data_IF_237278427509
#
_entry.id   IF_237278427509
#
_cell.length_a   1.000
_cell.length_b   1.000
_cell.length_c   1.000
_cell.angle_alpha   90.00
_cell.angle_beta   90.00
_cell.angle_gamma   90.00
#
_symmetry.space_group_name_H-M   'P 1'
#
loop_
_entity.id
_entity.type
_entity.pdbx_description
1 polymer ?
#
# COMPACT_ATOMS: atom_id res chain seq x y z
N UNK A 1 19.49 5.05 -9.32
CA UNK A 1 19.33 4.95 -8.03
C UNK A 1 19.02 3.60 -8.29
N UNK A 2 19.97 2.71 -6.87
CA UNK A 2 19.40 0.77 -6.98
C UNK A 2 17.74 0.61 -6.63
N UNK A 3 17.09 0.45 -7.67
CA UNK A 3 15.70 0.01 -7.62
C UNK A 3 15.67 -1.57 -7.09
N UNK A 4 15.27 -1.78 -5.54
CA UNK A 4 15.19 -3.28 -5.28
C UNK A 4 13.94 -3.32 -5.82
N UNK A 5 13.84 -4.25 -7.16
CA UNK A 5 12.67 -4.43 -7.92
C UNK A 5 12.14 -6.09 -7.26
N UNK A 6 13.18 -7.01 -7.27
CA UNK A 6 13.46 -8.41 -6.53
C UNK A 6 13.44 -8.35 -5.28
N UNK A 7 12.43 -8.06 -4.27
CA UNK A 7 12.74 -8.21 -2.87
C UNK A 7 13.33 -9.33 -2.24
N UNK A 8 12.74 -10.71 -3.02
CA UNK A 8 13.16 -11.73 -2.34
C UNK A 8 14.87 -12.20 -2.66
N UNK A 9 14.73 -11.76 -3.91
CA UNK A 9 16.02 -12.06 -4.66
C UNK A 9 17.16 -11.34 -3.48
N UNK A 10 17.15 -10.33 -2.82
CA UNK A 10 18.31 -9.55 -1.82
C UNK A 10 18.02 -10.00 -0.60
N UNK A 11 16.47 -10.43 0.26
CA UNK A 11 16.42 -10.87 1.20
C UNK A 11 16.52 -12.39 1.52
N UNK A 12 16.69 -12.88 0.56
CA UNK A 12 17.27 -14.60 0.86
C UNK A 12 18.72 -14.59 0.77
N UNK A 13 19.72 -13.41 0.57
CA UNK A 13 21.22 -13.51 1.02
C UNK A 13 21.22 -12.88 1.90
N UNK A 14 20.52 -12.34 2.92
CA UNK A 14 20.25 -11.32 4.36
C UNK A 14 20.02 -12.47 5.47
N UNK A 15 20.37 -11.85 6.48
CA UNK A 15 20.07 -12.44 7.71
C UNK A 15 19.46 -11.81 8.27
N UNK A 16 18.10 -12.49 8.59
CA UNK A 16 16.66 -11.58 9.97
C UNK A 16 16.99 -12.35 11.17
N UNK A 17 17.28 -11.57 11.75
CA UNK A 17 16.66 -11.78 13.46
C UNK A 17 15.45 -11.00 13.86
N UNK A 18 14.70 -11.66 15.03
CA UNK A 18 13.43 -11.63 15.49
C UNK A 18 13.71 -11.59 16.68
N UNK A 19 13.55 -10.58 17.51
CA UNK A 19 13.72 -10.85 19.22
C UNK A 19 12.14 -10.68 19.27
N UNK A 20 11.21 -11.16 20.17
CA UNK A 20 9.72 -11.22 20.33
C UNK A 20 9.88 -12.02 21.59
N UNK A 21 8.71 -12.27 22.36
CA UNK A 21 8.51 -12.93 23.23
C UNK A 21 7.14 -13.68 23.44
N UNK A 22 6.01 -13.38 22.97
CA UNK A 22 4.74 -13.82 22.61
C UNK A 22 4.34 -14.21 21.13
N UNK A 23 5.58 -14.11 20.29
CA UNK A 23 5.08 -14.57 19.00
C UNK A 23 4.23 -13.67 17.88
N UNK A 24 4.57 -12.49 18.76
CA UNK A 24 3.77 -11.34 18.44
C UNK A 24 3.88 -10.86 16.32
N UNK A 25 5.19 -10.93 16.03
CA UNK A 25 5.52 -10.90 14.92
C UNK A 25 5.64 -12.45 14.11
N UNK A 26 6.06 -13.14 14.83
CA UNK A 26 5.83 -14.75 13.97
C UNK A 26 4.13 -14.64 13.70
N UNK A 27 3.49 -14.84 14.49
CA UNK A 27 2.30 -15.16 14.36
C UNK A 27 1.41 -14.06 12.87
N UNK A 28 1.79 -13.22 13.17
CA UNK A 28 1.58 -12.01 11.76
C UNK A 28 1.84 -12.20 10.92
N UNK A 29 3.67 -12.16 10.50
CA UNK A 29 3.84 -12.01 9.70
C UNK A 29 4.67 -13.05 8.93
N UNK A 30 4.92 -14.03 9.84
CA UNK A 30 5.66 -15.64 9.81
C UNK A 30 5.77 -15.83 8.16
N UNK A 31 4.75 -16.39 7.80
CA UNK A 31 4.06 -16.84 6.50
C UNK A 31 4.41 -15.81 5.40
N UNK A 32 5.03 -14.71 5.34
CA UNK A 32 5.58 -13.80 4.76
C UNK A 32 6.89 -13.25 4.86
N UNK A 33 7.32 -13.53 5.74
CA UNK A 33 9.49 -13.26 6.17
C UNK A 33 9.37 -14.76 6.05
N UNK A 34 9.41 -16.21 6.06
CA UNK A 34 9.63 -17.24 5.75
C UNK A 34 9.86 -17.23 4.08
N UNK A 35 9.05 -16.68 3.76
CA UNK A 35 8.54 -16.87 2.36
C UNK A 35 9.77 -16.02 1.09
N UNK A 36 10.12 -15.14 1.92
CA UNK A 36 11.27 -13.92 0.99
C UNK A 36 12.26 -14.11 1.63
N UNK A 37 12.36 -14.76 3.25
CA UNK A 37 14.24 -14.65 3.74
C UNK A 37 14.62 -16.74 3.65
N UNK A 38 16.25 -16.52 3.47
CA UNK A 38 16.95 -17.90 4.17
C UNK A 38 17.00 -18.20 5.44
N UNK A 39 17.28 -16.90 6.25
CA UNK A 39 17.87 -17.42 7.50
C UNK A 39 17.18 -16.11 8.29
N UNK A 40 16.53 -17.01 9.34
CA UNK A 40 15.55 -16.63 10.44
C UNK A 40 16.07 -17.22 11.52
N UNK A 41 16.62 -16.25 12.61
CA UNK A 41 16.74 -16.17 14.12
C UNK A 41 16.04 -16.13 14.96
N UNK A 42 15.16 -16.77 15.89
CA UNK A 42 14.49 -16.11 16.67
C UNK A 42 15.00 -16.10 18.24
N UNK A 43 14.77 -14.93 19.21
CA UNK A 43 15.25 -15.03 20.05
C UNK A 43 13.95 -14.46 21.21
N UNK A 44 13.77 -14.79 21.92
CA UNK A 44 12.85 -14.42 23.30
C UNK A 44 13.28 -13.21 24.39
N UNK A 45 14.58 -12.85 24.19
CA UNK A 45 15.09 -11.93 24.78
C UNK A 45 16.74 -10.90 24.52
N UNK A 46 16.54 -9.88 24.64
CA UNK A 46 17.71 -9.06 24.37
C UNK A 46 19.06 -9.77 24.86
N UNK A 47 19.20 -10.30 25.92
CA UNK A 47 20.40 -10.68 26.77
C UNK A 47 20.92 -11.76 25.68
N UNK A 48 20.82 -12.73 24.88
CA UNK A 48 20.77 -13.98 24.43
C UNK A 48 21.08 -13.13 22.43
N UNK A 49 20.75 -12.41 22.34
CA UNK A 49 20.55 -12.05 21.27
C UNK A 49 22.07 -11.33 21.26
N UNK A 50 22.53 -10.40 22.05
CA UNK A 50 23.86 -9.80 22.59
C UNK A 50 24.87 -10.60 22.56
N UNK A 51 24.81 -12.04 23.11
CA UNK A 51 25.76 -12.57 23.33
C UNK A 51 26.36 -13.17 21.84
N UNK A 52 25.19 -13.46 21.27
CA UNK A 52 25.25 -14.20 19.74
C UNK A 52 25.82 -12.92 18.46
N UNK A 53 25.65 -11.84 18.80
CA UNK A 53 25.80 -10.78 17.76
C UNK A 53 27.12 -10.73 17.49
N UNK A 54 27.75 -10.68 17.97
CA UNK A 54 29.57 -10.44 17.77
C UNK A 54 30.16 -12.02 16.97
N UNK A 55 29.37 -13.02 17.08
CA UNK A 55 29.89 -14.34 16.56
C UNK A 55 28.79 -14.44 15.02
N UNK A 56 27.69 -13.64 14.70
CA UNK A 56 26.70 -13.97 13.63
C UNK A 56 26.62 -12.60 13.15
N UNK A 57 26.73 -12.61 11.50
CA UNK A 57 26.39 -11.61 10.87
C UNK A 57 25.24 -11.23 10.53
N UNK A 58 24.55 -11.12 11.68
CA UNK A 58 22.80 -10.04 11.13
C UNK A 58 22.69 -8.79 10.34
N UNK A 59 21.74 -8.88 9.19
CA UNK A 59 21.70 -7.46 8.81
C UNK A 59 20.45 -7.19 9.01
N UNK A 60 19.23 -7.88 9.56
CA UNK A 60 18.44 -6.95 9.97
C UNK A 60 17.68 -7.45 11.12
N UNK A 61 17.12 -6.70 12.49
CA UNK A 61 16.56 -7.00 13.33
C UNK A 61 15.26 -6.53 13.25
N UNK A 62 14.12 -7.25 13.57
CA UNK A 62 12.73 -7.43 14.09
C UNK A 62 12.49 -7.11 15.36
N UNK A 63 12.14 -5.92 16.44
CA UNK A 63 12.57 -6.37 17.49
C UNK A 63 10.80 -6.03 18.25
N UNK A 64 10.14 -6.87 18.73
CA UNK A 64 9.13 -6.32 19.57
C UNK A 64 9.31 -6.22 20.62
N UNK A 65 8.94 -4.70 20.61
CA UNK A 65 8.92 -3.52 21.61
C UNK A 65 7.80 -3.74 21.92
N UNK A 66 7.22 -4.60 23.24
CA UNK A 66 6.28 -4.55 24.40
C UNK A 66 6.39 -4.39 25.61
N UNK A 67 7.22 -3.67 25.80
CA UNK A 67 7.90 -2.70 27.21
C UNK A 67 7.52 -1.51 27.66
N UNK A 68 6.82 -1.05 28.76
CA UNK A 68 6.48 -0.02 29.30
C UNK A 68 7.59 1.07 29.32
N UNK A 69 8.87 0.55 29.23
CA UNK A 69 10.11 1.11 29.34
C UNK A 69 10.98 1.44 27.95
N UNK A 70 10.53 2.91 27.45
CA UNK A 70 10.95 3.19 26.16
C UNK A 70 12.45 3.42 26.32
N UNK A 71 13.21 3.37 27.45
CA UNK A 71 14.64 3.71 28.00
C UNK A 71 15.83 2.80 27.56
N UNK A 72 15.24 2.23 28.30
CA UNK A 72 15.72 0.09 28.02
C UNK A 72 16.00 -0.24 26.77
N UNK A 73 14.67 -0.13 25.85
CA UNK A 73 14.67 -0.39 24.59
C UNK A 73 15.44 0.36 23.64
N UNK A 74 15.90 1.71 23.76
CA UNK A 74 16.59 2.63 22.75
C UNK A 74 18.09 2.23 23.12
N UNK A 75 18.50 2.39 24.53
CA UNK A 75 19.81 1.74 25.03
C UNK A 75 20.19 0.33 24.33
N UNK A 76 19.22 -0.59 24.79
CA UNK A 76 19.41 -2.27 23.76
C UNK A 76 20.38 -1.37 22.21
N UNK A 77 19.27 -1.04 21.32
CA UNK A 77 19.23 -1.09 20.04
C UNK A 77 21.22 0.02 19.96
N UNK A 78 21.29 0.94 20.76
CA UNK A 78 22.33 1.79 20.78
C UNK A 78 23.67 0.54 21.21
N UNK A 79 23.37 -0.48 21.54
CA UNK A 79 23.91 -1.32 22.10
C UNK A 79 24.60 -2.20 21.28
N UNK A 80 23.17 -2.51 20.02
CA UNK A 80 23.40 -3.40 18.77
C UNK A 80 24.36 -2.43 17.62
N UNK A 81 23.88 -1.16 17.75
CA UNK A 81 24.57 -0.27 16.75
C UNK A 81 26.21 -0.51 16.84
N UNK A 82 26.28 -0.22 18.10
CA UNK A 82 27.75 -0.65 18.74
C UNK A 82 28.36 -1.82 17.92
N UNK A 83 28.05 -2.51 18.50
CA UNK A 83 28.47 -4.06 17.75
C UNK A 83 28.52 -4.22 16.38
N UNK A 84 27.34 -3.67 15.52
CA UNK A 84 27.43 -4.10 14.19
C UNK A 84 26.55 -2.78 13.51
N UNK A 85 26.86 -1.92 13.20
CA UNK A 85 26.88 -0.18 13.07
C UNK A 85 25.63 -0.63 12.07
N UNK A 86 25.70 -1.60 10.86
CA UNK A 86 25.20 -2.12 9.55
C UNK A 86 23.91 -2.29 9.66
N UNK A 87 23.80 -2.78 10.68
CA UNK A 87 22.28 -3.41 11.11
C UNK A 87 20.99 -2.72 10.58
N UNK A 88 19.99 -3.00 10.34
CA UNK A 88 18.43 -2.45 10.33
C UNK A 88 17.72 -2.46 10.99
N UNK A 89 17.57 -2.22 12.03
CA UNK A 89 16.12 -2.41 12.82
C UNK A 89 14.87 -1.68 12.89
N UNK A 90 14.42 -2.52 12.92
CA UNK A 90 12.52 -2.34 12.69
C UNK A 90 11.85 -3.02 13.91
N UNK A 91 11.38 -1.63 14.47
CA UNK A 91 10.64 -1.53 16.16
C UNK A 91 9.31 -2.35 15.56
N UNK A 92 8.88 -3.23 16.38
CA UNK A 92 7.33 -3.18 16.63
C UNK A 92 7.06 -2.75 18.00
N UNK A 93 5.81 -1.50 17.96
CA UNK A 93 5.14 -1.29 19.54
C UNK A 93 3.96 -1.22 18.91
N UNK A 94 2.90 -1.63 20.47
CA UNK A 94 1.54 -1.02 20.75
C UNK A 94 1.59 0.08 21.24
N UNK A 95 2.61 1.18 21.44
CA UNK A 95 2.86 2.25 21.72
C UNK A 95 3.12 3.42 20.81
N UNK A 96 2.36 4.47 20.31
CA UNK A 96 2.85 5.34 19.45
C UNK A 96 2.64 6.53 20.07
N UNK A 97 3.58 7.38 20.43
CA UNK A 97 3.70 8.92 21.01
C UNK A 97 4.84 9.91 20.20
N UNK A 98 4.84 11.07 20.40
CA UNK A 98 5.95 11.66 19.52
C UNK A 98 7.25 11.32 19.97
N UNK A 99 7.62 11.37 21.80
CA UNK A 99 8.60 10.61 22.22
C UNK A 99 9.21 9.58 21.78
N UNK A 100 8.62 8.07 21.50
CA UNK A 100 9.06 7.06 20.78
C UNK A 100 9.04 7.45 19.42
N UNK A 101 8.58 8.03 18.58
CA UNK A 101 9.05 8.49 17.24
C UNK A 101 10.24 9.28 16.97
N UNK A 102 10.78 10.46 17.90
CA UNK A 102 11.73 11.06 18.05
C UNK A 102 13.03 9.96 18.44
N UNK A 103 12.78 9.16 19.23
CA UNK A 103 13.73 8.28 19.31
C UNK A 103 14.43 7.26 18.48
N UNK A 104 13.07 6.67 17.59
CA UNK A 104 13.40 6.08 16.53
C UNK A 104 14.13 6.88 15.46
N UNK A 105 14.02 8.31 15.30
CA UNK A 105 14.81 9.10 14.41
C UNK A 105 16.41 9.07 15.35
N UNK A 106 16.55 8.99 16.60
CA UNK A 106 17.94 9.30 17.09
C UNK A 106 18.94 7.95 17.25
N UNK A 107 18.27 6.88 17.11
CA UNK A 107 18.66 5.97 17.35
C UNK A 107 18.52 4.89 15.83
N UNK A 108 18.74 5.77 14.61
CA UNK A 108 18.61 5.28 13.42
C UNK A 108 17.90 4.14 13.38
N UNK A 109 16.38 4.28 13.80
CA UNK A 109 15.44 3.13 13.43
C UNK A 109 14.98 3.03 11.89
N UNK A 110 15.21 2.00 11.00
CA UNK A 110 14.72 2.05 9.91
C UNK A 110 12.94 1.54 9.72
N UNK A 111 12.52 1.12 10.26
CA UNK A 111 11.19 0.94 10.81
C UNK A 111 10.57 0.79 11.81
N UNK A 112 9.16 1.16 11.83
CA UNK A 112 8.51 1.42 12.94
C UNK A 112 7.01 1.05 12.68
N UNK A 113 6.73 -0.24 13.39
CA UNK A 113 5.60 -1.19 13.16
C UNK A 113 4.39 -0.87 14.62
N UNK A 114 3.10 -0.20 14.13
CA UNK A 114 2.60 -0.37 15.59
C UNK A 114 1.09 -1.23 15.05
N UNK A 115 0.24 -1.22 16.13
CA UNK A 115 -1.26 -2.09 15.92
C UNK A 115 -1.71 -2.09 14.64
N UNK A 116 -1.60 -0.50 14.10
CA UNK A 116 -2.29 -1.11 12.99
C UNK A 116 -1.88 -0.85 11.81
N UNK A 117 -0.33 -1.45 11.62
CA UNK A 117 0.64 -2.05 10.64
C UNK A 117 -0.02 -2.85 9.90
N UNK A 118 0.49 -3.36 8.65
CA UNK A 118 0.10 -4.35 7.77
C UNK A 118 1.11 -5.23 7.12
N UNK A 119 0.90 -6.35 6.47
CA UNK A 119 2.21 -6.77 5.59
C UNK A 119 3.32 -5.96 4.82
N UNK A 120 1.85 -4.80 4.14
CA UNK A 120 2.38 -3.96 3.00
C UNK A 120 3.45 -2.98 3.94
N UNK A 121 3.46 -2.75 5.29
CA UNK A 121 4.16 -1.52 5.91
C UNK A 121 5.28 -2.01 5.96
N UNK A 122 5.40 -3.35 6.57
CA UNK A 122 6.72 -4.30 6.70
C UNK A 122 7.09 -4.01 5.71
N UNK A 123 6.36 -4.64 4.28
CA UNK A 123 7.34 -4.85 3.11
C UNK A 123 8.07 -3.43 2.60
N UNK A 124 7.37 -2.58 2.82
CA UNK A 124 8.00 -1.31 2.30
C UNK A 124 9.34 -1.13 3.81
N UNK A 125 9.64 -1.29 4.75
CA UNK A 125 10.53 -1.12 5.71
C UNK A 125 11.46 -1.97 5.36
N UNK A 126 11.09 -3.22 4.66
CA UNK A 126 12.28 -4.49 4.67
C UNK A 126 13.24 -3.69 3.08
N UNK A 127 12.03 -2.98 2.19
CA UNK A 127 12.73 -2.70 1.09
C UNK A 127 14.02 -1.57 1.57
N UNK A 128 13.31 -0.34 2.57
CA UNK A 128 13.88 0.53 2.97
C UNK A 128 15.59 0.02 2.98
N UNK A 129 15.29 -1.12 4.03
CA UNK A 129 16.72 -1.77 4.87
C UNK A 129 17.28 -2.34 3.53
N UNK A 130 17.02 -2.94 2.76
CA UNK A 130 17.52 -3.87 1.78
C UNK A 130 18.58 -2.86 1.16
N UNK A 131 17.56 -1.34 0.52
CA UNK A 131 18.47 -0.08 -0.14
C UNK A 131 19.53 0.09 0.42
N UNK A 132 19.15 0.63 2.23
CA UNK A 132 20.26 1.44 2.90
C UNK A 132 21.20 0.14 3.15
N UNK A 133 20.79 -1.04 3.43
CA UNK A 133 22.55 -2.19 2.76
C UNK A 133 23.07 -2.21 1.52
N UNK A 134 22.49 -2.16 0.55
CA UNK A 134 23.07 -2.07 -0.94
C UNK A 134 24.27 -1.07 -0.75
N UNK A 135 23.47 -0.07 -0.64
CA UNK A 135 24.50 1.12 -0.16
C UNK A 135 25.64 0.90 0.85
N UNK A 136 26.05 0.53 1.52
CA UNK A 136 26.56 0.55 2.76
C UNK A 136 27.23 -0.56 2.69
N UNK A 137 27.49 -1.86 1.88
CA UNK A 137 28.13 -3.36 1.87
C UNK A 137 28.03 -3.86 0.52
N UNK A 138 29.13 -3.09 -0.76
CA UNK A 138 28.83 -3.70 -1.12
C UNK A 138 29.93 -5.32 -1.66
N UNK A 139 30.68 -5.52 -0.93
CA UNK A 139 31.22 -7.11 -0.82
C UNK A 139 29.71 -8.21 -0.76
N UNK A 140 28.81 -7.90 0.10
CA UNK A 140 27.66 -9.32 0.08
C UNK A 140 26.78 -8.86 -1.16
N UNK A 141 27.07 -7.91 -2.07
CA UNK A 141 25.79 -7.76 -3.44
C UNK A 141 27.08 -6.98 -4.69
N UNK A 142 27.90 -8.13 -4.92
CA UNK A 142 28.49 -7.94 -5.90
C UNK A 142 28.16 -6.78 -7.17
N UNK A 143 28.45 -5.91 -7.29
CA UNK A 143 27.89 -4.80 -8.06
C UNK A 143 27.47 -4.43 -9.23
N UNK A 144 28.06 -5.47 -10.32
CA UNK A 144 27.91 -5.69 -11.80
C UNK A 144 27.22 -6.20 -12.01
N UNK A 145 26.22 -7.44 -11.11
CA UNK A 145 25.31 -8.13 -12.26
C UNK A 145 23.83 -7.90 -11.59
N UNK A 146 23.75 -6.71 -10.33
CA UNK A 146 22.22 -6.42 -9.79
C UNK A 146 21.61 -5.60 -10.96
N UNK A 147 21.92 -5.14 -11.96
CA UNK A 147 20.75 -4.58 -12.91
C UNK A 147 19.48 -5.41 -13.10
N UNK A 148 18.80 -5.66 -12.05
CA UNK A 148 17.51 -5.95 -12.44
C UNK A 148 16.59 -5.17 -13.54
N UNK A 149 16.15 -5.79 -14.59
CA UNK A 149 14.82 -5.28 -15.49
C UNK A 149 13.45 -6.03 -15.28
N UNK A 150 12.54 -5.69 -15.72
CA UNK A 150 10.98 -6.30 -15.84
C UNK A 150 11.65 -7.77 -16.27
N UNK A 151 11.86 -8.13 -16.75
CA UNK A 151 12.28 -9.27 -18.12
C UNK A 151 12.50 -10.52 -16.51
N UNK A 152 13.70 -10.10 -15.98
CA UNK A 152 14.19 -10.36 -14.71
C UNK A 152 12.64 -11.07 -13.64
N UNK A 153 12.30 -9.82 -13.23
CA UNK A 153 11.20 -10.08 -12.40
C UNK A 153 10.28 -11.44 -13.35
N UNK A 154 9.61 -11.22 -14.09
CA UNK A 154 8.59 -11.97 -14.92
C UNK A 154 9.09 -13.22 -14.86
N UNK A 155 10.70 -13.66 -15.43
CA UNK A 155 11.18 -15.10 -15.25
C UNK A 155 11.13 -15.52 -13.87
N UNK A 156 11.54 -14.36 -12.50
CA UNK A 156 11.38 -15.19 -10.99
C UNK A 156 9.65 -15.39 -11.01
N UNK A 157 8.79 -14.80 -11.26
CA UNK A 157 7.50 -14.81 -11.14
C UNK A 157 7.40 -16.04 -11.80
N UNK A 158 7.37 -16.34 -13.05
CA UNK A 158 7.08 -17.29 -13.91
C UNK A 158 7.31 -18.61 -13.27
N UNK A 159 9.17 -19.04 -13.04
CA UNK A 159 9.80 -20.31 -13.18
C UNK A 159 9.67 -20.17 -11.46
N UNK A 160 9.84 -19.46 -10.34
CA UNK A 160 9.93 -20.09 -8.95
C UNK A 160 9.02 -19.41 -8.21
N UNK A 161 8.12 -18.22 -8.64
CA UNK A 161 7.05 -18.41 -7.53
C UNK A 161 5.92 -17.71 -8.78
N UNK A 162 4.94 -18.77 -9.31
CA UNK A 162 3.95 -18.60 -10.72
C UNK A 162 2.54 -17.99 -9.75
N UNK A 163 2.25 -18.66 -8.48
CA UNK A 163 1.20 -17.57 -8.24
C UNK A 163 1.66 -16.07 -7.62
N UNK A 164 0.86 -14.97 -8.57
CA UNK A 164 0.56 -14.07 -8.78
C UNK A 164 -0.37 -12.95 -8.75
N UNK A 165 -0.82 -11.93 -7.74
CA UNK A 165 -1.78 -11.25 -7.64
C UNK A 165 -2.35 -10.56 -9.13
N UNK A 166 -2.80 -10.55 -10.23
CA UNK A 166 -3.69 -9.73 -10.59
C UNK A 166 -4.72 -8.49 -9.88
N UNK A 167 -4.23 -6.75 -10.59
CA UNK A 167 -4.94 -6.54 -9.46
C UNK A 167 -5.78 -5.17 -10.69
N UNK A 168 -6.37 -4.82 -10.28
CA UNK A 168 -7.89 -4.12 -11.29
C UNK A 168 -9.24 -3.25 -10.54
N UNK A 169 -9.32 -2.16 -10.51
CA UNK A 169 -10.25 -1.71 -9.67
C UNK A 169 -11.74 -1.96 -10.92
N UNK A 170 -12.59 -2.23 -10.13
CA UNK A 170 -14.38 -1.49 -10.48
C UNK A 170 -15.23 -0.92 -9.44
N UNK A 171 -15.65 0.32 -9.72
CA UNK A 171 -15.97 1.76 -9.39
C UNK A 171 -14.71 1.86 -7.89
N UNK A 172 -13.87 1.68 -8.12
CA UNK A 172 -13.07 2.25 -6.79
C UNK A 172 -12.66 1.34 -5.92
N UNK A 173 -13.68 0.15 -6.07
CA UNK A 173 -13.26 -1.10 -5.57
C UNK A 173 -11.93 -1.75 -5.87
N UNK A 174 -10.65 -2.44 -5.18
CA UNK A 174 -9.88 -2.99 -5.83
C UNK A 174 -10.46 -4.68 -5.71
N UNK A 175 -9.74 -4.91 -7.32
CA UNK A 175 -10.18 -6.87 -7.70
C UNK A 175 -8.96 -7.31 -7.74
N UNK A 176 -8.48 -8.26 -6.95
CA UNK A 176 -7.33 -8.64 -6.44
C UNK A 176 -7.85 -10.38 -6.64
N UNK A 177 -7.04 -11.07 -7.86
CA UNK A 177 -7.27 -12.29 -8.47
C UNK A 177 -6.12 -13.03 -8.40
N UNK A 178 -5.78 -14.28 -8.11
CA UNK A 178 -4.56 -15.31 -8.36
C UNK A 178 -4.69 -14.50 -10.06
N UNK A 179 -3.36 -15.14 -10.43
CA UNK A 179 -3.18 -14.91 -12.17
C UNK A 179 -1.80 -15.93 -12.27
N UNK A 180 -1.21 -16.40 -13.21
CA UNK A 180 -0.38 -16.88 -13.62
C UNK A 180 0.25 -16.15 -14.96
N UNK A 181 1.05 -16.12 -15.00
CA UNK A 181 2.25 -15.72 -16.28
C UNK A 181 2.37 -16.94 -17.39
N UNK A 182 2.00 -17.03 -18.23
CA UNK A 182 1.86 -18.43 -19.30
C UNK A 182 3.34 -17.40 -19.77
N UNK A 183 3.15 -17.23 -20.55
CA UNK A 183 4.51 -16.54 -21.61
C UNK A 183 4.88 -14.75 -21.45
N UNK A 184 6.33 -14.68 -21.45
CA UNK A 184 6.19 -12.90 -22.31
C UNK A 184 7.49 -13.00 -23.12
N UNK A 185 7.57 -11.65 -23.62
CA UNK A 185 8.29 -11.57 -24.80
C UNK A 185 8.94 -9.55 -24.13
N UNK A 186 9.63 -9.05 -24.80
CA UNK A 186 10.03 -7.96 -24.63
C UNK A 186 9.01 -6.60 -24.55
N UNK A 187 7.53 -7.06 -25.14
CA UNK A 187 6.26 -5.91 -25.29
C UNK A 187 5.70 -6.62 -24.52
N UNK A 188 4.87 -8.24 -24.48
CA UNK A 188 4.40 -8.59 -24.06
C UNK A 188 3.96 -9.81 -23.08
N UNK A 189 2.92 -9.67 -22.15
CA UNK A 189 2.95 -10.23 -20.89
C UNK A 189 1.35 -11.50 -21.07
N UNK A 190 1.74 -12.56 -20.97
CA UNK A 190 0.40 -13.11 -21.43
C UNK A 190 0.27 -14.14 -20.15
N UNK A 191 -1.10 -13.82 -19.87
CA UNK A 191 -1.76 -14.19 -18.21
C UNK A 191 -2.52 -14.70 -18.21
N UNK A 192 -3.17 -16.05 -17.64
CA UNK A 192 -4.06 -16.53 -17.41
C UNK A 192 -4.73 -16.16 -16.06
N UNK A 193 -6.03 -16.04 -15.97
CA UNK A 193 -6.65 -15.05 -15.20
C UNK A 193 -8.43 -15.73 -15.13
N UNK A 194 -8.67 -15.55 -14.16
CA UNK A 194 -10.35 -15.97 -13.83
C UNK A 194 -11.25 -15.35 -13.96
N UNK A 195 -12.80 -15.75 -14.37
CA UNK A 195 -13.81 -15.07 -15.25
C UNK A 195 -14.22 -13.83 -14.57
N UNK A 196 -14.00 -13.71 -13.20
CA UNK A 196 -14.42 -12.48 -12.52
C UNK A 196 -13.35 -11.43 -13.04
N UNK A 197 -11.93 -11.49 -13.00
CA UNK A 197 -10.97 -10.53 -13.93
C UNK A 197 -11.38 -10.22 -15.04
N UNK A 198 -12.12 -10.94 -16.03
CA UNK A 198 -12.53 -10.74 -17.43
C UNK A 198 -13.78 -10.07 -17.26
N UNK A 199 -14.68 -10.11 -16.39
CA UNK A 199 -15.73 -8.76 -15.97
C UNK A 199 -15.52 -7.55 -15.94
N UNK A 200 -14.32 -7.15 -15.25
CA UNK A 200 -13.49 -6.14 -14.63
C UNK A 200 -12.54 -5.38 -15.25
N UNK A 201 -11.89 -5.87 -16.05
CA UNK A 201 -10.62 -5.47 -17.29
C UNK A 201 -11.23 -4.68 -18.49
N UNK A 202 -10.65 -4.04 -18.95
CA UNK A 202 -11.14 -3.51 -20.49
C UNK A 202 -10.13 -3.40 -21.17
N UNK A 203 -10.18 -3.28 -22.84
CA UNK A 203 -8.49 -2.88 -23.74
C UNK A 203 -8.51 -1.68 -22.76
N UNK A 204 -7.48 -1.16 -22.83
CA UNK A 204 -6.40 -0.18 -22.64
C UNK A 204 -6.57 0.36 -21.27
N UNK A 205 -7.11 -0.64 -20.13
CA UNK A 205 -7.51 -0.43 -19.08
C UNK A 205 -5.98 -0.76 -18.10
N UNK A 206 -5.73 0.01 -17.34
CA UNK A 206 -4.59 -0.63 -16.17
C UNK A 206 -4.86 -1.46 -15.27
N UNK A 207 -3.85 -2.29 -15.81
CA UNK A 207 -3.84 -3.47 -14.51
C UNK A 207 -2.48 -3.97 -13.76
N UNK A 208 -2.32 -4.21 -13.32
CA UNK A 208 -1.34 -4.33 -11.98
C UNK A 208 -0.85 -5.63 -11.95
N UNK A 209 0.56 -6.44 -12.29
CA UNK A 209 0.80 -7.02 -11.68
C UNK A 209 1.46 -7.66 -10.25
N UNK A 210 0.81 -7.84 -9.17
CA UNK A 210 1.54 -7.31 -7.49
C UNK A 210 1.96 -9.29 -7.25
N UNK A 211 3.07 -9.24 -6.32
CA UNK A 211 3.33 -10.10 -5.52
C UNK A 211 4.47 -9.76 -4.49
N UNK A 212 4.02 -10.78 -3.83
CA UNK A 212 5.23 -10.41 -2.07
C UNK A 212 6.46 -10.60 -2.39
N UNK A 213 7.05 -11.09 -3.50
CA UNK A 213 8.37 -11.14 -3.95
C UNK A 213 9.12 -10.35 -4.63
N UNK A 214 8.14 -8.92 -5.03
CA UNK A 214 8.40 -8.40 -5.29
C UNK A 214 8.70 -7.00 -4.66
N UNK A 215 9.64 -5.72 -5.16
CA UNK A 215 9.90 -4.82 -3.88
C UNK A 215 8.76 -3.64 -4.54
N UNK A 216 8.46 -3.62 -5.79
CA UNK A 216 7.73 -2.76 -6.57
C UNK A 216 6.51 -3.50 -7.67
N UNK A 217 5.63 -3.22 -7.89
CA UNK A 217 4.88 -3.98 -8.69
C UNK A 217 4.41 -3.27 -10.30
N UNK A 218 4.04 -3.99 -10.99
CA UNK A 218 4.40 -4.08 -12.41
C UNK A 218 3.02 -3.77 -13.16
N UNK A 219 3.18 -2.09 -13.59
CA UNK A 219 2.08 -1.68 -14.00
C UNK A 219 2.05 -2.07 -15.40
N UNK A 220 0.87 -2.63 -15.92
CA UNK A 220 0.77 -2.75 -16.94
C UNK A 220 -0.86 -2.38 -18.29
N UNK A 221 -1.05 -2.46 -19.37
CA UNK A 221 -2.13 -2.13 -20.15
C UNK A 221 -2.18 -2.95 -21.07
N UNK A 222 -3.93 -2.94 -20.45
CA UNK A 222 -4.82 -4.45 -21.62
C UNK A 222 -4.74 -4.61 -22.80
N UNK A 223 -4.36 -5.33 -23.31
CA UNK A 223 -4.64 -5.42 -24.99
C UNK A 223 -5.22 -6.13 -25.74
N UNK A 224 -5.37 -7.48 -25.38
CA UNK A 224 -5.84 -8.38 -25.78
C UNK A 224 -7.05 -9.10 -24.94
N UNK A 225 -8.15 -10.28 -24.99
CA UNK A 225 -8.91 -11.00 -24.15
C UNK A 225 -9.28 -12.60 -25.27
N UNK A 226 -8.48 -13.54 -24.79
CA UNK A 226 -9.29 -14.79 -24.94
C UNK A 226 -10.14 -15.52 -24.26
N UNK A 227 -11.37 -14.84 -24.45
CA UNK A 227 -12.37 -15.32 -23.55
C UNK A 227 -12.71 -16.92 -23.16
N UNK A 228 -11.99 -17.67 -24.38
CA UNK A 228 -11.96 -19.33 -24.40
C UNK A 228 -11.33 -19.95 -23.44
N UNK A 229 -10.27 -19.22 -23.99
CA UNK A 229 -9.34 -19.70 -22.44
C UNK A 229 -8.67 -18.88 -21.59
N UNK A 230 -9.11 -18.25 -21.09
CA UNK A 230 -9.48 -17.04 -19.92
C UNK A 230 -8.15 -16.07 -19.79
N UNK A 231 -7.41 -15.82 -20.94
CA UNK A 231 -6.09 -15.32 -21.26
C UNK A 231 -6.31 -13.40 -21.38
N UNK A 232 -5.33 -13.10 -21.28
CA UNK A 232 -5.32 -12.24 -21.35
C UNK A 232 -4.27 -11.41 -21.95
N UNK A 233 -3.45 -10.99 -23.04
CA UNK A 233 -2.04 -10.09 -23.30
C UNK A 233 -2.02 -8.67 -22.58
N UNK A 234 -1.46 -8.32 -21.73
CA UNK A 234 -0.80 -7.17 -21.18
C UNK A 234 0.68 -6.73 -21.83
N UNK A 235 0.63 -5.55 -22.10
CA UNK A 235 1.68 -4.90 -22.24
C UNK A 235 2.12 -3.61 -21.22
N UNK A 236 3.55 -4.18 -20.81
CA UNK A 236 4.53 -3.76 -19.77
C UNK A 236 4.38 -1.60 -20.24
N UNK A 237 3.95 -1.05 -19.31
CA UNK A 237 3.95 0.32 -18.97
C UNK A 237 5.40 0.77 -17.79
N UNK A 238 4.86 0.79 -16.71
CA UNK A 238 6.40 0.86 -15.57
C UNK A 238 5.62 -0.02 -14.17
N UNK A 239 6.70 0.33 -13.53
CA UNK A 239 6.76 -0.41 -12.18
C UNK A 239 6.64 1.09 -10.86
N UNK A 240 5.59 0.55 -10.40
CA UNK A 240 4.99 1.29 -9.87
C UNK A 240 5.36 1.20 -8.19
N UNK A 241 5.42 1.65 -7.01
CA UNK A 241 5.33 1.43 -5.89
C UNK A 241 4.32 1.20 -4.86
N UNK A 242 3.30 1.46 -5.32
CA UNK A 242 1.92 1.07 -4.59
C UNK A 242 0.48 1.24 -5.90
N UNK A 243 -0.30 0.63 -5.32
CA UNK A 243 -1.29 0.25 -6.20
C UNK A 243 -2.70 0.48 -5.53
N UNK A 244 -4.12 0.83 -5.98
CA UNK A 244 -5.52 0.73 -5.18
C UNK A 244 -5.67 0.09 -4.27
N UNK A 245 -5.11 -1.38 -4.36
CA UNK A 245 -5.21 -2.17 -2.76
C UNK A 245 -4.63 -2.45 -1.58
N UNK A 246 -3.25 -1.23 -1.44
CA UNK A 246 -2.56 -1.61 -0.49
C UNK A 246 -3.65 0.13 0.39
N UNK A 247 -4.63 0.34 -0.48
CA UNK A 247 -5.10 1.43 0.50
C UNK A 247 -6.17 1.40 1.91
N UNK A 248 -5.28 1.36 3.30
CA UNK A 248 -5.85 0.62 4.62
C UNK A 248 -7.40 1.53 4.77
N UNK A 249 -8.00 2.85 4.00
CA UNK A 249 -9.11 3.05 3.73
C UNK A 249 -9.76 2.87 2.53
N UNK A 250 -10.65 1.87 1.85
CA UNK A 250 -11.51 1.82 1.18
C UNK A 250 -12.08 3.48 0.37
N UNK A 251 -11.57 3.19 -0.95
CA UNK A 251 -12.64 4.60 -1.62
C UNK A 251 -13.86 4.10 -2.40
N UNK A 252 -14.67 4.42 -2.43
CA UNK A 252 -16.04 3.99 -3.82
C UNK A 252 -16.26 5.20 -4.57
N UNK A 253 -16.59 4.58 -5.85
CA UNK A 253 -17.44 5.93 -6.30
C UNK A 253 -18.78 5.59 -6.09
N UNK A 254 -19.19 7.19 -5.76
CA UNK A 254 -20.57 7.32 -4.97
C UNK A 254 -21.32 6.87 -5.93
N UNK A 255 -22.73 7.36 -5.80
CA UNK A 255 -24.02 7.43 -6.38
C UNK A 255 -24.01 8.22 -7.40
N UNK A 256 -24.72 7.78 -8.59
CA UNK A 256 -24.71 9.42 -9.64
C UNK A 256 -25.37 10.21 -9.07
N UNK A 257 -24.55 11.23 -9.81
CA UNK A 257 -25.36 12.29 -9.44
C UNK A 257 -24.60 13.34 -7.91
N UNK A 258 -23.55 12.46 -7.29
CA UNK A 258 -23.09 13.13 -5.81
C UNK A 258 -22.02 13.98 -6.58
N UNK A 259 -22.28 15.17 -5.42
CA UNK A 259 -21.43 16.18 -5.58
C UNK A 259 -20.99 16.59 -4.48
N UNK A 260 -19.75 17.85 -4.74
CA UNK A 260 -19.51 18.07 -3.13
C UNK A 260 -19.67 19.73 -4.01
N UNK A 261 -20.49 20.57 -2.74
CA UNK A 261 -20.42 21.78 -2.63
C UNK A 261 -19.05 22.54 -1.89
N UNK A 262 -18.23 23.16 -2.47
CA UNK A 262 -17.08 23.96 -1.68
C UNK A 262 -17.59 25.26 -1.66
N UNK A 263 -17.59 25.33 -0.83
CA UNK A 263 -17.84 27.42 -0.17
C UNK A 263 -16.16 28.18 0.09
N UNK A 264 -16.11 29.12 -0.80
CA UNK A 264 -14.80 29.96 -1.13
C UNK A 264 -15.17 31.23 -1.23
N UNK A 265 -14.81 32.19 -0.42
CA UNK A 265 -15.07 33.45 -0.17
C UNK A 265 -16.16 33.97 -0.63
N UNK A 266 -17.69 33.34 -0.08
CA UNK A 266 -18.93 33.23 -0.34
C UNK A 266 -18.98 33.07 -1.65
N UNK A 267 -18.47 32.45 -2.34
CA UNK A 267 -18.89 31.39 -3.64
C UNK A 267 -18.91 30.02 -2.95
N UNK A 268 -20.14 29.70 -3.76
CA UNK A 268 -20.34 27.97 -3.64
C UNK A 268 -20.12 27.80 -5.22
N UNK A 269 -19.00 26.32 -5.30
CA UNK A 269 -18.67 25.82 -6.60
C UNK A 269 -19.36 24.07 -5.88
N UNK A 270 -20.12 23.83 -7.09
CA UNK A 270 -20.48 22.45 -7.21
C UNK A 270 -19.85 21.60 -8.28
N UNK A 271 -19.21 20.92 -7.69
CA UNK A 271 -18.36 19.54 -8.55
C UNK A 271 -18.72 18.57 -8.40
N UNK A 272 -18.44 17.60 -9.22
CA UNK A 272 -18.75 16.09 -8.94
C UNK A 272 -17.92 15.41 -8.49
N UNK A 273 -18.47 14.45 -7.56
CA UNK A 273 -17.34 13.61 -7.04
C UNK A 273 -17.12 11.71 -7.86
N UNK A 274 -15.26 12.33 -7.89
CA UNK A 274 -15.02 10.60 -8.52
C UNK A 274 -15.10 9.32 -7.68
N UNK A 275 -14.64 9.94 -6.36
CA UNK A 275 -14.50 9.11 -5.56
C UNK A 275 -14.54 9.51 -4.18
N UNK A 276 -14.93 8.59 -2.90
CA UNK A 276 -15.02 8.95 -1.86
C UNK A 276 -14.58 7.87 -0.24
N UNK A 277 -13.61 8.35 0.42
CA UNK A 277 -13.47 8.01 1.40
C UNK A 277 -13.58 8.52 3.00
N UNK A 278 -13.68 7.77 3.53
CA UNK A 278 -13.92 8.44 5.41
C UNK A 278 -13.29 9.59 5.71
N UNK A 279 -12.48 9.80 4.96
CA UNK A 279 -11.48 10.69 5.38
C UNK A 279 -11.14 11.92 3.91
N UNK A 280 -11.75 11.58 2.61
CA UNK A 280 -11.33 11.86 1.75
C UNK A 280 -12.18 11.99 0.86
N UNK A 281 -12.71 13.05 -0.32
CA UNK A 281 -12.94 12.97 -1.49
C UNK A 281 -12.27 13.45 -2.61
N UNK A 282 -12.26 12.88 -4.14
CA UNK A 282 -12.10 13.07 -5.15
C UNK A 282 -12.97 13.89 -5.84
N UNK A 283 -12.67 14.86 -6.42
CA UNK A 283 -13.75 15.88 -7.13
C UNK A 283 -13.28 16.06 -8.57
N UNK A 284 -14.22 15.94 -9.64
CA UNK A 284 -13.43 17.20 -10.47
C UNK A 284 -14.38 17.79 -11.05
N UNK A 285 -13.60 19.35 -11.52
CA UNK A 285 -14.23 20.32 -11.77
C UNK A 285 -14.28 20.86 -13.44
N UNK A 286 -14.86 20.68 -14.41
CA UNK A 286 -14.64 20.74 -15.70
C UNK A 286 -14.35 21.94 -16.30
N UNK A 287 -14.11 23.35 -15.12
CA UNK A 287 -14.12 24.69 -15.20
C UNK A 287 -12.49 24.80 -13.92
N UNK A 288 -11.87 25.44 -14.63
CA UNK A 288 -10.67 25.72 -13.40
C UNK A 288 -11.05 26.83 -12.94
N UNK A 289 -10.91 26.66 -11.49
CA UNK A 289 -10.99 28.00 -10.18
C UNK A 289 -9.76 28.38 -9.82
N UNK A 290 -9.91 29.65 -10.17
CA UNK A 290 -8.52 30.40 -9.28
C UNK A 290 -8.60 31.08 -8.30
N UNK A 291 -9.80 30.63 -7.70
CA UNK A 291 -9.99 31.08 -6.42
C UNK A 291 -9.56 29.96 -5.06
N UNK A 292 -9.81 28.90 -5.77
CA UNK A 292 -9.27 27.08 -5.27
C UNK A 292 -7.57 26.99 -4.44
N UNK A 293 -7.24 27.30 -3.37
CA UNK A 293 -5.76 27.01 -3.50
C UNK A 293 -5.34 25.93 -2.74
N UNK A 294 -4.36 24.74 -3.38
CA UNK A 294 -3.59 23.99 -2.31
C UNK A 294 -3.16 24.30 -1.01
N UNK A 295 -3.49 23.65 -0.49
CA UNK A 295 -2.79 23.87 1.29
C UNK A 295 -3.99 24.95 1.68
N UNK A 296 -4.94 25.14 1.42
CA UNK A 296 -5.83 26.16 2.29
C UNK A 296 -6.93 25.13 2.62
N UNK A 297 -7.68 25.84 3.87
CA UNK A 297 -9.04 25.37 4.26
C UNK A 297 -10.31 25.84 3.27
N UNK A 298 -11.71 25.10 2.82
CA UNK A 298 -12.62 25.34 2.51
C UNK A 298 -13.96 24.59 3.56
N UNK A 299 -14.83 25.20 3.33
CA UNK A 299 -16.14 24.58 3.90
C UNK A 299 -16.38 23.83 2.71
N UNK A 300 -17.11 22.40 2.84
CA UNK A 300 -17.34 21.30 2.23
C UNK A 300 -18.74 21.10 2.65
N UNK A 301 -20.04 20.71 1.93
CA UNK A 301 -20.89 20.25 1.70
C UNK A 301 -21.07 18.71 0.61
N UNK A 302 -21.23 17.70 1.31
CA UNK A 302 -20.81 16.17 0.81
C UNK A 302 -22.26 15.55 0.56
N UNK A 303 -22.62 15.22 -1.18
CA UNK A 303 -23.95 15.18 -0.96
C UNK A 303 -23.66 13.58 -1.51
N UNK A 304 -23.75 13.26 -0.90
CA UNK A 304 -23.18 10.87 -1.53
C UNK A 304 -24.90 10.50 -1.52
N UNK A 305 -25.99 11.24 -1.87
CA UNK A 305 -27.11 10.30 -1.95
C UNK A 305 -27.63 9.77 -0.68
N UNK A 306 -27.36 9.83 0.31
CA UNK A 306 -27.02 9.19 1.64
C UNK A 306 -28.92 8.74 1.79
N UNK A 307 -29.08 7.73 1.75
CA UNK A 307 -30.63 6.97 2.32
C UNK A 307 -30.76 7.09 3.53
N UNK A 308 -32.08 7.75 3.65
CA UNK A 308 -32.47 7.91 5.03
C UNK A 308 -32.40 6.23 5.94
N UNK A 309 -32.63 5.14 5.33
CA UNK A 309 -32.47 4.10 6.04
C UNK A 309 -30.48 4.03 6.64
N UNK A 310 -30.18 4.92 6.61
CA UNK A 310 -28.42 5.05 7.16
C UNK A 310 -28.66 5.97 8.33
N UNK A 311 -28.82 7.94 7.68
CA UNK A 311 -29.02 8.91 8.12
C UNK A 311 -30.35 9.67 9.11
N UNK A 312 -31.41 8.53 9.24
CA UNK A 312 -32.49 8.97 9.70
C UNK A 312 -32.72 10.33 9.08
N UNK A 313 -32.68 10.32 7.78
CA UNK A 313 -33.19 12.13 6.86
C UNK A 313 -33.10 11.80 5.33
N UNK A 314 -33.80 11.71 5.03
CA UNK A 314 -33.60 11.31 3.14
C UNK A 314 -32.52 12.59 3.16
N UNK A 315 -31.74 12.01 2.15
CA UNK A 315 -30.99 13.14 1.00
C UNK A 315 -29.95 14.01 2.30
N UNK A 316 -29.32 12.73 3.25
CA UNK A 316 -28.22 13.41 4.04
C UNK A 316 -27.40 13.91 3.83
N UNK A 317 -26.38 15.83 4.00
CA UNK A 317 -25.72 16.13 3.51
C UNK A 317 -25.02 16.55 4.51
N UNK A 318 -23.46 15.74 4.70
CA UNK A 318 -22.21 15.88 5.35
C UNK A 318 -21.59 17.56 5.27
N UNK A 319 -21.91 18.52 6.48
CA UNK A 319 -21.01 19.37 6.13
C UNK A 319 -19.86 19.55 7.26
N UNK A 320 -18.76 19.90 6.95
CA UNK A 320 -17.66 20.22 7.55
C UNK A 320 -16.54 20.60 6.53
N UNK A 321 -14.84 21.37 7.80
CA UNK A 321 -14.21 21.95 6.69
C UNK A 321 -13.04 20.42 6.54
N UNK A 322 -12.56 20.96 5.01
CA UNK A 322 -11.68 20.19 4.37
C UNK A 322 -10.42 20.85 4.08
N UNK A 323 -9.33 20.86 3.81
CA UNK A 323 -8.02 21.04 3.26
C UNK A 323 -7.96 20.69 2.34
N UNK A 324 -7.61 21.63 1.06
CA UNK A 324 -7.41 20.99 -0.11
C UNK A 324 -5.68 20.81 -0.54
N UNK A 325 -5.98 18.90 -0.14
CA UNK A 325 -4.51 18.57 -0.37
C UNK A 325 -3.75 18.27 -1.38
N UNK A 326 -4.20 18.49 -2.42
CA UNK A 326 -3.74 18.72 -4.11
C UNK A 326 -4.79 19.07 -5.06
N UNK A 327 -4.09 19.37 -6.42
CA UNK A 327 -5.08 20.11 -7.66
C UNK A 327 -4.22 19.57 -8.40
N UNK A 328 -4.80 18.93 -9.67
CA UNK A 328 -3.80 18.61 -10.87
C UNK A 328 -4.63 18.29 -12.23
N UNK A 329 -4.40 18.87 -13.45
CA UNK A 329 -4.71 18.71 -14.73
C UNK A 329 -4.92 17.80 -15.07
N UNK A 330 -6.04 17.03 -15.28
CA UNK A 330 -6.39 15.85 -16.75
C UNK A 330 -6.92 16.11 -18.24
N UNK A 331 -6.79 15.25 -18.85
CA UNK A 331 -8.22 15.51 -20.09
C UNK A 331 -9.25 15.19 -19.71
N UNK A 332 -9.83 14.92 -18.37
CA UNK A 332 -11.56 15.09 -18.26
C UNK A 332 -11.48 16.40 -17.27
N UNK A 333 -10.45 17.07 -17.10
CA UNK A 333 -10.73 18.27 -16.33
C UNK A 333 -10.13 18.41 -14.90
N UNK A 334 -9.94 19.21 -13.70
CA UNK A 334 -9.20 19.59 -12.70
C UNK A 334 -9.55 19.08 -11.63
N UNK A 335 -8.71 18.18 -11.32
CA UNK A 335 -8.95 16.83 -10.29
C UNK A 335 -8.55 17.52 -9.00
N UNK A 336 -9.57 17.92 -7.64
CA UNK A 336 -9.08 18.60 -6.60
C UNK A 336 -9.79 17.27 -5.79
N UNK A 337 -8.39 17.20 -4.55
CA UNK A 337 -8.13 16.19 -3.46
C UNK A 337 -8.63 16.63 -2.45
N UNK A 338 -9.62 16.65 -2.07
CA UNK A 338 -9.99 17.38 -0.28
C UNK A 338 -10.15 16.34 0.62
N UNK A 339 -9.18 16.65 1.98
CA UNK A 339 -8.79 15.99 3.09
C UNK A 339 -9.47 16.36 3.91
N UNK A 340 -10.55 15.60 5.12
CA UNK A 340 -11.54 16.28 5.77
C UNK A 340 -11.88 15.35 7.24
N UNK A 341 -11.90 16.25 8.49
CA UNK A 341 -11.73 15.31 9.56
C UNK A 341 -13.70 15.18 9.77
N UNK A 342 -14.70 14.26 10.32
CA UNK A 342 -15.75 14.02 10.53
C UNK A 342 -16.18 13.91 12.16
N UNK A 343 -17.17 14.65 12.46
CA UNK A 343 -17.72 14.03 13.71
C UNK A 343 -18.22 12.62 14.04
N UNK A 344 -18.06 12.11 15.45
CA UNK A 344 -18.75 10.78 15.10
C UNK A 344 -19.60 10.64 14.70
N UNK A 345 -20.82 10.84 14.64
CA UNK A 345 -21.54 11.40 14.07
C UNK A 345 -21.96 10.86 12.11
N UNK A 346 -21.25 12.16 11.84
CA UNK A 346 -20.77 11.92 10.42
C UNK A 346 -20.13 10.68 9.71
N UNK A 347 -19.06 10.70 10.78
CA UNK A 347 -18.18 9.22 10.54
C UNK A 347 -18.97 8.21 10.64
N UNK A 348 -20.01 7.54 11.23
CA UNK A 348 -20.50 6.82 11.26
C UNK A 348 -21.63 6.40 10.07
N UNK A 349 -21.80 7.75 9.89
CA UNK A 349 -23.17 7.90 8.17
C UNK A 349 -22.19 7.69 7.50
N UNK A 350 -21.17 8.40 7.06
CA UNK A 350 -20.38 7.41 6.25
C UNK A 350 -19.82 6.76 5.86
N UNK A 351 -19.20 6.21 6.91
CA UNK A 351 -18.38 4.60 7.42
C UNK A 351 -19.90 3.89 6.37
N UNK A 352 -20.63 3.62 7.23
CA UNK A 352 -22.24 3.03 6.61
C UNK A 352 -22.30 3.03 5.26
N UNK A 353 -22.51 4.63 4.47
CA UNK A 353 -22.50 4.52 3.70
C UNK A 353 -21.84 4.12 2.38
N UNK A 354 -20.25 4.15 2.85
CA UNK A 354 -19.30 3.63 1.83
C UNK A 354 -19.71 2.24 2.49
N UNK A 355 -19.69 1.38 3.56
CA UNK A 355 -19.56 -0.11 3.63
C UNK A 355 -21.16 -0.42 2.42
N UNK A 356 -22.23 -0.11 2.58
CA UNK A 356 -23.46 0.07 1.79
C UNK A 356 -23.17 -0.34 0.91
N UNK A 357 -22.39 1.00 0.12
CA UNK A 357 -22.03 0.95 -1.65
C UNK A 357 -21.08 0.18 -2.10
N UNK A 358 -20.05 -0.37 -1.13
CA UNK A 358 -18.97 -1.63 -1.59
C UNK A 358 -20.52 -2.43 -2.09
N UNK A 359 -21.05 -2.82 -1.27
CA UNK A 359 -21.99 -4.15 -1.14
C UNK A 359 -22.97 -4.07 -2.94
N UNK A 360 -23.43 -2.80 -2.49
CA UNK A 360 -24.39 -2.28 -4.11
C UNK A 360 -23.39 -2.83 -5.26
N UNK A 361 -21.75 -2.67 -5.12
CA UNK A 361 -20.66 -2.36 -6.51
C UNK A 361 -20.42 -3.78 -6.67
N UNK A 362 -20.54 -4.63 -5.86
CA UNK A 362 -20.45 -6.17 -5.59
C UNK A 362 -21.38 -7.25 -6.37
N UNK A 363 -22.41 -6.51 -5.76
CA UNK A 363 -23.71 -7.29 -6.75
C UNK A 363 -23.56 -6.64 -7.88
N UNK A 364 -23.55 -5.78 -8.70
CA UNK A 364 -23.40 -5.14 -9.75
C UNK A 364 -22.38 -6.13 -10.52
N UNK A 365 -21.06 -6.31 -9.61
CA UNK A 365 -19.99 -7.00 -10.39
C UNK A 365 -20.82 -8.39 -10.88
N UNK A 366 -21.51 -8.86 -9.52
CA UNK A 366 -21.90 -10.37 -9.79
C UNK A 366 -22.86 -10.43 -11.19
N UNK A 367 -23.88 -9.92 -11.45
CA UNK A 367 -24.70 -9.51 -12.27
C UNK A 367 -24.06 -9.28 -13.65
N UNK A 368 -23.20 -8.90 -13.85
CA UNK A 368 -22.50 -8.43 -15.05
C UNK A 368 -21.88 -9.48 -16.11
N UNK A 369 -22.38 -9.42 -17.28
CA UNK A 369 -22.35 -10.58 -17.97
C UNK A 369 -21.02 -10.28 -18.86
N UNK A 370 -20.36 -11.56 -19.23
CA UNK A 370 -18.77 -11.28 -20.22
C UNK A 370 -19.16 -10.40 -21.25
#
# INVERSE_FOLDING_TARGET
MLNVFLLTYFTKKLNLVIIEKDNSITNKYGDYLYSIFKEIKIYDCQKKFLSELDSNNFDILLFDNDIYDIESTFLFVKDVHVINPLIKVIIFSKYVDYDILMKCFKYNITGFMCCNSNEQDLKDFLKVSVKKLLMNNSNKFNENKNKFDVIDCLKFLKDEQPNIKLVNHFKGIAIIRAAEILDFNDEIIKIKIDNTQLKTIKINDHVVISSKHLGVEILTITKFFDYEKNEIDLMYNNLIDSYVHHRKKPRVDPKKNSNVIIEINNKLIKVDIINISIDHVLCISKELNPELKIHSNAKIAINCHINNKIANNPNYIIRTNAFVKEMFYTVDGEKILLKFKLDEQDHQILDNYISFRIKEIIRELKNKTI
#
